data_IF_698514262488
#
_entry.id   IF_698514262488
#
_cell.length_a   1.000
_cell.length_b   1.000
_cell.length_c   1.000
_cell.angle_alpha   90.00
_cell.angle_beta   90.00
_cell.angle_gamma   90.00
#
_symmetry.space_group_name_H-M   'P 1'
#
loop_
_entity.id
_entity.type
_entity.pdbx_description
1 polymer ?
#
# COMPACT_ATOMS: atom_id res chain seq x y z
N UNK A 1 -5.43 -16.51 12.11
CA UNK A 1 -5.73 -16.16 10.67
C UNK A 1 -5.62 -14.52 10.35
N UNK A 2 -4.30 -14.04 9.87
CA UNK A 2 -3.66 -12.34 9.68
C UNK A 2 -5.09 -12.11 8.41
N UNK A 3 -5.33 -10.53 9.10
CA UNK A 3 -6.14 -9.93 7.92
C UNK A 3 -5.49 -8.75 7.46
N UNK A 4 -4.61 -8.73 6.65
CA UNK A 4 -3.88 -7.53 5.90
C UNK A 4 -5.00 -7.03 5.14
N UNK A 5 -5.52 -7.50 4.11
CA UNK A 5 -6.72 -6.73 3.63
C UNK A 5 -7.95 -6.36 3.81
N UNK A 6 -7.86 -6.20 5.76
CA UNK A 6 -9.25 -5.68 6.09
C UNK A 6 -8.78 -4.89 7.44
N UNK A 7 -9.63 -4.29 8.03
CA UNK A 7 -10.17 -3.33 9.01
C UNK A 7 -10.58 -3.61 9.73
N UNK A 8 -10.46 -3.52 11.46
CA UNK A 8 -11.43 -3.80 12.54
C UNK A 8 -11.36 -2.22 12.83
N UNK A 9 -12.42 -2.31 13.79
CA UNK A 9 -12.88 -1.11 14.32
C UNK A 9 -11.56 -0.64 15.86
N UNK A 10 -11.48 1.05 15.57
CA UNK A 10 -10.86 1.59 16.53
C UNK A 10 -10.53 0.64 18.08
N UNK A 11 -9.36 0.00 18.22
CA UNK A 11 -9.09 -0.61 18.97
C UNK A 11 -8.44 0.04 20.58
N UNK A 12 -8.92 0.17 21.58
CA UNK A 12 -7.75 0.69 22.37
C UNK A 12 -6.73 -0.51 22.74
N UNK A 13 -5.26 0.46 22.99
CA UNK A 13 -4.06 0.02 22.98
C UNK A 13 -3.38 -1.08 21.84
N UNK A 14 -3.85 -0.22 20.40
CA UNK A 14 -3.80 -1.40 19.37
C UNK A 14 -2.50 -0.96 19.74
N UNK A 15 -1.57 -2.24 18.61
CA UNK A 15 0.10 -2.03 18.10
C UNK A 15 0.05 -1.85 17.02
N UNK A 16 0.94 -1.27 16.61
CA UNK A 16 0.88 -1.23 14.70
C UNK A 16 0.99 -2.60 13.95
N UNK A 17 1.00 -2.96 13.01
CA UNK A 17 0.92 -3.82 12.28
C UNK A 17 1.66 -3.39 10.96
N UNK A 18 2.97 -3.96 10.43
CA UNK A 18 3.83 -3.86 9.24
C UNK A 18 3.47 -4.72 8.28
N UNK A 19 2.93 -5.13 7.36
CA UNK A 19 2.68 -6.06 6.01
C UNK A 19 3.62 -5.77 4.78
N UNK A 20 4.64 -6.68 4.94
CA UNK A 20 5.17 -7.10 3.77
C UNK A 20 4.80 -7.84 1.98
N UNK A 21 4.30 -7.05 1.68
CA UNK A 21 2.99 -7.91 0.04
C UNK A 21 4.17 -8.20 -0.95
N UNK A 22 4.01 -9.87 -1.19
CA UNK A 22 4.66 -10.40 -2.68
C UNK A 22 3.67 -9.90 -3.44
N UNK A 23 4.03 -9.12 -4.55
CA UNK A 23 3.45 -7.92 -5.14
C UNK A 23 3.44 -8.96 -6.51
N UNK A 24 2.69 -9.18 -7.78
CA UNK A 24 3.09 -9.18 -8.82
C UNK A 24 2.58 -7.98 -9.50
N UNK A 25 3.77 -7.50 -10.29
CA UNK A 25 3.71 -6.52 -11.35
C UNK A 25 2.79 -6.75 -12.27
N UNK A 26 2.28 -5.83 -13.01
CA UNK A 26 1.17 -6.13 -14.70
C UNK A 26 2.58 -6.02 -16.03
N UNK A 27 1.59 -6.62 -17.09
CA UNK A 27 2.56 -6.00 -18.09
C UNK A 27 3.72 -4.92 -18.37
N UNK A 28 3.75 -3.94 -17.71
CA UNK A 28 4.06 -2.51 -17.84
C UNK A 28 4.98 -2.40 -16.37
N UNK A 29 5.13 -3.19 -15.68
CA UNK A 29 5.78 -3.28 -14.35
C UNK A 29 5.58 -2.54 -13.52
N UNK A 30 3.75 -2.58 -13.46
CA UNK A 30 3.13 -1.75 -12.84
C UNK A 30 2.22 -2.25 -11.46
N UNK A 31 2.08 -1.94 -9.71
CA UNK A 31 1.67 -2.44 -8.71
C UNK A 31 1.18 -2.13 -8.71
N UNK A 32 -0.56 -2.58 -8.56
CA UNK A 32 -1.66 -1.43 -8.04
C UNK A 32 -2.05 -2.26 -6.46
N UNK A 33 -2.35 -1.16 -5.85
CA UNK A 33 -2.86 -1.10 -4.23
C UNK A 33 -3.82 -0.30 -3.80
N UNK A 34 -5.23 -0.56 -3.43
CA UNK A 34 -6.45 0.01 -3.35
C UNK A 34 -7.12 0.03 -1.76
N UNK A 35 -8.00 0.81 -1.20
CA UNK A 35 -8.17 1.56 -0.29
C UNK A 35 -9.92 1.60 -0.53
N UNK A 36 -10.53 0.62 -0.26
CA UNK A 36 -12.12 0.65 -0.09
C UNK A 36 -12.95 0.65 1.14
N UNK A 37 -13.81 1.58 1.12
CA UNK A 37 -15.01 1.68 2.22
C UNK A 37 -16.47 1.45 1.34
N UNK A 38 -16.52 0.40 1.50
CA UNK A 38 -18.18 0.05 0.99
C UNK A 38 -19.38 0.81 1.81
N UNK A 39 -19.05 1.16 2.95
CA UNK A 39 -19.96 1.71 3.75
C UNK A 39 -19.67 3.50 3.98
N UNK A 40 -19.27 4.27 3.18
CA UNK A 40 -18.70 5.79 2.87
C UNK A 40 -20.52 6.28 2.56
N UNK A 41 -20.48 7.28 3.01
CA UNK A 41 -21.82 7.91 2.81
C UNK A 41 -23.13 7.08 2.73
N UNK A 42 -23.53 6.27 3.62
CA UNK A 42 -24.82 5.93 3.11
C UNK A 42 -24.97 4.32 2.59
N UNK A 43 -23.54 3.77 1.61
CA UNK A 43 -23.46 3.47 1.56
C UNK A 43 -22.84 3.63 -0.24
N UNK A 44 -22.66 4.90 -0.31
CA UNK A 44 -22.32 5.15 -1.90
C UNK A 44 -21.23 4.65 -2.09
N UNK A 45 -20.39 4.25 -0.82
CA UNK A 45 -19.31 3.82 -1.39
C UNK A 45 -17.67 4.60 -1.54
N UNK A 46 -16.57 4.14 -1.12
CA UNK A 46 -15.46 5.09 -1.85
C UNK A 46 -14.21 4.17 -1.73
N UNK A 47 -13.33 4.83 -3.00
CA UNK A 47 -12.45 3.96 -3.37
C UNK A 47 -11.33 4.84 -3.70
N UNK A 48 -9.97 4.48 -3.14
CA UNK A 48 -8.53 5.05 -3.58
C UNK A 48 -7.60 4.19 -4.25
N UNK A 49 -7.00 4.16 -5.51
CA UNK A 49 -5.85 3.17 -5.68
C UNK A 49 -4.73 4.28 -5.69
N UNK A 50 -3.85 3.23 -5.41
CA UNK A 50 -2.16 3.95 -5.63
C UNK A 50 -2.06 3.05 -7.14
N UNK A 51 -1.24 3.44 -8.11
CA UNK A 51 -0.56 2.68 -9.20
C UNK A 51 1.24 2.98 -9.05
N UNK A 52 1.71 1.80 -8.69
CA UNK A 52 3.13 2.72 -8.18
C UNK A 52 4.36 1.02 -8.72
N UNK A 53 5.75 1.50 -8.16
CA UNK A 53 6.68 1.07 -7.92
C UNK A 53 6.36 -1.00 -7.28
N UNK A 54 7.12 -1.34 -7.54
CA UNK A 54 7.05 -2.91 -7.45
C UNK A 54 7.77 -3.17 -5.75
N UNK A 55 7.55 -2.29 -4.76
CA UNK A 55 7.54 -3.23 -3.81
C UNK A 55 6.49 -2.03 -2.55
N UNK A 56 5.57 -3.33 -1.74
CA UNK A 56 4.07 -2.29 -1.32
C UNK A 56 4.52 -2.67 0.45
N UNK A 57 4.22 -2.26 0.85
CA UNK A 57 4.52 -2.09 2.76
C UNK A 57 3.29 -1.47 2.68
N UNK A 58 2.36 -1.84 3.99
CA UNK A 58 1.16 -1.74 4.31
C UNK A 58 1.56 -1.62 5.74
N UNK A 59 1.33 -0.16 6.48
CA UNK A 59 1.61 0.34 7.35
C UNK A 59 0.06 0.21 8.43
N UNK A 60 -0.22 -0.81 9.09
CA UNK A 60 -2.03 -0.16 10.11
C UNK A 60 -1.47 -0.20 11.49
N UNK A 61 -2.28 1.20 11.63
CA UNK A 61 -2.66 1.58 13.10
C UNK A 61 -3.86 1.62 13.07
N UNK A 62 -5.06 0.69 13.40
CA UNK A 62 -6.29 0.34 14.02
C UNK A 62 -6.71 1.42 15.55
N UNK A 63 -5.78 1.77 15.53
CA UNK A 63 -6.22 2.42 17.35
C UNK A 63 -7.32 3.48 17.52
N UNK A 64 -7.88 3.63 18.79
CA UNK A 64 -9.01 4.63 19.52
C UNK A 64 -7.92 6.08 19.31
N UNK A 65 -8.35 6.87 18.67
CA UNK A 65 -7.79 8.15 18.47
C UNK A 65 -6.82 8.22 17.44
N UNK A 66 -6.17 6.97 16.88
CA UNK A 66 -5.20 7.17 15.88
C UNK A 66 -5.74 5.76 14.87
N UNK A 67 -6.65 6.16 13.99
CA UNK A 67 -6.89 4.95 13.02
C UNK A 67 -6.61 5.37 11.67
N UNK A 68 -5.87 4.64 11.04
CA UNK A 68 -4.60 5.50 9.59
C UNK A 68 -4.36 3.94 9.26
N UNK A 69 -4.30 3.98 7.80
CA UNK A 69 -3.10 3.15 6.99
C UNK A 69 -2.54 3.73 6.16
N UNK A 70 -0.98 3.61 6.15
CA UNK A 70 0.16 3.72 4.96
C UNK A 70 -0.16 2.31 4.13
N UNK A 71 -0.23 2.85 2.65
CA UNK A 71 -0.06 2.44 1.49
C UNK A 71 0.99 2.51 1.13
N UNK A 72 2.44 2.12 1.54
CA UNK A 72 3.45 2.49 0.94
C UNK A 72 4.63 1.76 0.10
N UNK A 73 4.02 2.49 -1.24
CA UNK A 73 4.66 1.78 -2.30
C UNK A 73 5.81 2.43 -2.57
N UNK A 74 6.87 1.64 -2.66
CA UNK A 74 8.70 1.87 -2.42
C UNK A 74 9.11 1.26 -3.49
N UNK A 75 10.79 1.36 -3.27
CA UNK A 75 12.11 1.27 -4.73
C UNK A 75 12.45 -0.18 -3.87
N UNK A 76 12.17 0.29 -2.32
CA UNK A 76 12.88 -0.70 -1.15
C UNK A 76 11.72 -0.86 -0.32
N UNK A 77 12.36 -2.37 0.29
CA UNK A 77 11.58 -2.01 2.25
C UNK A 77 12.50 -1.61 2.93
N UNK A 78 11.55 -1.82 4.08
CA UNK A 78 11.89 -0.28 5.11
C UNK A 78 12.42 -1.16 6.28
N UNK A 79 13.35 -2.12 6.25
CA UNK A 79 14.26 -2.68 6.78
C UNK A 79 16.09 -2.07 7.12
N UNK A 80 15.95 -0.90 6.42
CA UNK A 80 17.00 0.06 6.92
C UNK A 80 18.58 -0.18 5.49
N UNK A 81 18.57 0.94 5.03
CA UNK A 81 19.49 1.05 4.25
C UNK A 81 20.60 0.27 4.31
N UNK A 82 21.48 -0.13 5.46
CA UNK A 82 22.47 -1.51 5.44
C UNK A 82 21.90 -2.69 5.56
N UNK A 83 21.05 -3.03 6.02
CA UNK A 83 20.25 -4.23 5.42
C UNK A 83 20.21 -4.31 4.32
N UNK A 84 19.81 -3.47 3.58
CA UNK A 84 19.17 -3.64 1.98
C UNK A 84 20.47 -3.57 1.13
N UNK A 85 21.76 -3.34 1.28
CA UNK A 85 22.83 -2.77 0.73
C UNK A 85 23.81 -4.37 1.05
N UNK A 86 23.45 -5.00 2.24
CA UNK A 86 23.91 -6.23 2.19
C UNK A 86 23.62 -7.47 1.83
N UNK A 87 21.86 -7.21 1.94
CA UNK A 87 21.06 -8.23 0.94
C UNK A 87 21.38 -8.55 -0.68
N UNK A 88 21.80 -7.28 -1.11
CA UNK A 88 21.68 -6.41 -2.43
C UNK A 88 20.51 -6.36 -3.17
N UNK A 89 19.46 -5.87 -2.09
CA UNK A 89 18.51 -4.95 -2.67
C UNK A 89 18.16 -3.39 -2.77
N UNK A 90 19.32 -3.25 -2.61
CA UNK A 90 19.44 -1.94 -2.29
C UNK A 90 19.67 -1.34 -3.77
N UNK A 91 18.85 -0.37 -4.31
CA UNK A 91 19.16 -0.12 -5.81
C UNK A 91 20.25 1.13 -5.50
N UNK A 92 20.88 1.09 -7.07
CA UNK A 92 22.21 1.59 -6.78
C UNK A 92 22.28 2.23 -8.82
N UNK A 93 22.19 3.89 -8.47
CA UNK A 93 22.51 4.08 -9.64
C UNK A 93 23.92 4.81 -10.03
N UNK A 94 24.04 4.20 -11.37
CA UNK A 94 25.49 4.83 -11.99
C UNK A 94 26.02 6.15 -12.46
N UNK A 95 26.61 6.82 -12.53
CA UNK A 95 27.16 8.19 -12.87
C UNK A 95 26.55 8.39 -14.42
N UNK A 96 25.57 9.69 -13.84
CA UNK A 96 25.02 10.37 -15.25
C UNK A 96 23.47 9.00 -15.59
N UNK A 97 23.59 8.34 -14.85
CA UNK A 97 22.33 7.61 -14.41
C UNK A 97 21.33 7.91 -13.91
N UNK A 98 19.97 8.01 -14.84
CA UNK A 98 18.76 8.30 -14.24
C UNK A 98 17.30 7.35 -13.94
N UNK A 99 16.88 7.46 -13.13
CA UNK A 99 15.67 6.59 -12.73
C UNK A 99 14.12 7.54 -12.80
N UNK A 100 13.27 7.45 -13.20
CA UNK A 100 12.25 7.91 -13.29
C UNK A 100 11.19 6.83 -12.55
N UNK A 101 10.56 7.59 -11.88
CA UNK A 101 9.08 6.81 -10.78
C UNK A 101 8.12 7.22 -11.35
N UNK A 102 6.55 6.91 -11.96
CA UNK A 102 5.37 7.42 -11.79
C UNK A 102 4.77 6.98 -10.70
N UNK A 103 3.81 8.06 -10.10
CA UNK A 103 2.88 7.77 -8.99
C UNK A 103 1.78 8.01 -9.56
N UNK A 104 0.97 7.34 -9.54
CA UNK A 104 -1.04 7.36 -9.83
C UNK A 104 -1.46 7.04 -8.66
N UNK A 105 -2.71 8.28 -8.29
CA UNK A 105 -3.56 8.28 -7.06
C UNK A 105 -4.46 8.85 -7.77
N UNK A 106 -5.97 8.00 -7.39
CA UNK A 106 -6.86 8.26 -8.21
C UNK A 106 -7.81 8.03 -7.58
N UNK A 107 -9.16 8.76 -7.21
CA UNK A 107 -10.22 7.83 -7.02
C UNK A 107 -11.07 6.73 -8.04
N UNK A 108 -11.64 6.30 -7.39
CA UNK A 108 -12.68 5.77 -8.87
C UNK A 108 -13.76 5.55 -7.50
N UNK A 109 -14.90 5.71 -8.16
CA UNK A 109 -16.55 5.38 -7.96
C UNK A 109 -17.00 4.19 -8.69
N UNK A 110 -16.90 3.63 -9.67
CA UNK A 110 -17.24 2.92 -10.29
C UNK A 110 -17.01 1.18 -10.03
N UNK A 111 -15.96 0.55 -9.35
CA UNK A 111 -15.32 -0.31 -8.77
C UNK A 111 -16.25 -0.93 -7.31
N UNK A 112 -16.18 0.30 -6.73
CA UNK A 112 -17.03 0.26 -5.33
C UNK A 112 -18.18 -0.70 -5.98
N UNK A 113 -19.16 -0.71 -6.59
CA UNK A 113 -20.60 -0.92 -7.60
C UNK A 113 -20.16 -2.13 -7.60
N UNK A 114 -18.81 -2.22 -8.31
CA UNK A 114 -19.04 -4.05 -9.11
C UNK A 114 -18.79 -4.98 -8.15
N UNK A 115 -18.04 -4.53 -6.88
CA UNK A 115 -17.78 -5.49 -5.80
C UNK A 115 -18.80 -5.82 -4.88
N UNK A 116 -20.24 -5.49 -4.86
CA UNK A 116 -21.28 -5.83 -4.51
C UNK A 116 -21.92 -7.29 -5.20
N UNK A 117 -21.20 -7.98 -5.71
CA UNK A 117 -21.65 -9.40 -5.57
C UNK A 117 -20.55 -10.81 -4.57
#
# INVERSE_FOLDING_TARGET
MERFASFQEPTPNFQEQVYYHDVKADEYGYVYNALINKGFQDGEGFGLYIKQLPVLIEWKMNGEGTYVVGMEPGTNIVDGRSLERKEGRLRILAPGESCLYNLEIAEFEEFVKSVQG
#
